data_IF_349624421262
#
_entry.id   IF_349624421262
#
_cell.length_a   1.000
_cell.length_b   1.000
_cell.length_c   1.000
_cell.angle_alpha   90.00
_cell.angle_beta   90.00
_cell.angle_gamma   90.00
#
_symmetry.space_group_name_H-M   'P 1'
#
loop_
_entity.id
_entity.type
_entity.pdbx_description
1 polymer ?
#
# COMPACT_ATOMS: atom_id res chain seq x y z
N UNK A 1 11.21 -7.15 -4.79
CA UNK A 1 10.54 -7.10 -3.02
C UNK A 1 12.04 -6.97 -2.46
N UNK A 2 12.02 -5.39 -1.49
CA UNK A 2 13.25 -5.45 -0.85
C UNK A 2 13.75 -6.47 0.22
N UNK A 3 14.28 -6.56 0.20
CA UNK A 3 14.97 -7.50 1.64
C UNK A 3 14.94 -7.34 2.91
N UNK A 4 14.34 -5.93 3.14
CA UNK A 4 14.50 -4.98 4.24
C UNK A 4 12.98 -5.31 4.82
N UNK A 5 11.95 -5.15 4.23
CA UNK A 5 10.68 -5.44 3.98
C UNK A 5 10.24 -6.89 4.13
N UNK A 6 10.84 -7.49 3.76
CA UNK A 6 10.65 -9.12 3.87
C UNK A 6 11.28 -9.63 5.02
N UNK A 7 12.50 -9.27 5.45
CA UNK A 7 13.16 -9.57 6.67
C UNK A 7 11.77 -8.81 7.78
N UNK A 8 11.19 -7.42 8.05
CA UNK A 8 10.18 -7.44 9.20
C UNK A 8 9.01 -8.28 8.47
N UNK A 9 8.54 -8.33 7.62
CA UNK A 9 7.17 -8.83 7.36
C UNK A 9 7.50 -10.76 7.40
N UNK A 10 8.48 -10.93 7.56
CA UNK A 10 8.82 -12.38 7.93
C UNK A 10 8.92 -12.45 9.85
N UNK A 11 9.45 -11.58 10.15
CA UNK A 11 9.43 -11.59 11.82
C UNK A 11 8.08 -11.30 12.35
N UNK A 12 7.18 -10.19 11.61
CA UNK A 12 5.88 -10.47 12.19
C UNK A 12 4.64 -11.68 11.50
N UNK A 13 5.09 -12.70 10.68
CA UNK A 13 4.45 -13.60 10.05
C UNK A 13 5.19 -15.02 11.43
N UNK A 14 6.47 -14.67 11.80
CA UNK A 14 6.57 -15.61 12.73
C UNK A 14 5.81 -15.20 13.94
N UNK A 15 6.07 -13.76 14.71
CA UNK A 15 5.53 -13.61 15.31
C UNK A 15 4.03 -14.44 16.18
N UNK A 16 3.34 -14.24 14.83
CA UNK A 16 1.81 -14.91 14.63
C UNK A 16 1.55 -16.37 14.60
N UNK A 17 2.70 -16.96 14.45
CA UNK A 17 2.93 -18.01 14.07
C UNK A 17 2.66 -18.74 12.69
N UNK A 18 2.79 -17.89 11.69
CA UNK A 18 2.30 -18.00 10.17
C UNK A 18 3.37 -18.58 9.41
N UNK A 19 3.90 -19.22 8.25
CA UNK A 19 4.52 -19.43 7.70
C UNK A 19 4.94 -18.33 6.78
N UNK A 20 6.17 -18.48 6.59
CA UNK A 20 6.87 -17.44 5.23
C UNK A 20 7.06 -17.61 4.22
N UNK A 21 6.48 -17.70 3.36
CA UNK A 21 6.56 -17.91 1.22
C UNK A 21 6.37 -16.21 0.91
N UNK A 22 7.13 -16.00 -0.22
CA UNK A 22 6.96 -14.99 -1.14
C UNK A 22 5.03 -14.19 -1.30
N UNK A 23 4.32 -15.86 -1.43
CA UNK A 23 2.94 -15.08 -1.33
C UNK A 23 2.18 -14.20 -0.04
N UNK A 24 2.80 -15.39 1.37
CA UNK A 24 2.54 -14.74 2.22
C UNK A 24 2.79 -13.67 2.53
N UNK A 25 4.27 -13.07 2.23
CA UNK A 25 4.44 -11.79 2.93
C UNK A 25 3.70 -10.85 2.41
N UNK A 26 3.18 -10.79 0.86
CA UNK A 26 2.46 -10.45 0.09
C UNK A 26 0.87 -9.89 0.63
N UNK A 27 0.39 -11.51 0.95
CA UNK A 27 -1.37 -11.00 1.99
C UNK A 27 -0.84 -10.42 3.29
N UNK A 28 0.23 -10.59 3.99
CA UNK A 28 0.46 -10.05 5.32
C UNK A 28 0.43 -9.00 5.10
N UNK A 29 0.70 -8.20 4.46
CA UNK A 29 1.29 -6.50 4.06
C UNK A 29 -0.11 -6.02 3.58
N UNK A 30 -0.94 -6.44 2.54
CA UNK A 30 -2.18 -6.47 2.51
C UNK A 30 -3.73 -6.60 2.97
N UNK A 31 -3.37 -7.47 4.14
CA UNK A 31 -4.17 -7.99 5.12
C UNK A 31 -4.30 -7.27 5.95
N UNK A 32 -2.94 -7.88 7.13
CA UNK A 32 -2.46 -7.35 8.57
C UNK A 32 -1.84 -5.82 8.02
N UNK A 33 -1.36 -5.40 7.37
CA UNK A 33 -0.78 -3.72 7.37
C UNK A 33 -2.45 -2.59 7.47
N UNK A 34 -2.19 -2.06 8.61
CA UNK A 34 -3.22 -0.62 8.88
C UNK A 34 -3.06 0.41 8.04
N UNK A 35 -3.82 0.32 6.91
CA UNK A 35 -4.06 2.04 5.97
C UNK A 35 -3.84 3.09 6.58
N UNK A 36 -2.31 3.62 6.18
CA UNK A 36 -2.54 5.21 6.83
C UNK A 36 -2.90 5.99 5.96
N UNK A 37 -2.64 5.66 4.78
CA UNK A 37 -2.89 6.95 3.40
C UNK A 37 -3.30 6.62 2.20
N UNK A 38 -3.77 6.64 1.68
CA UNK A 38 -4.33 6.40 0.07
C UNK A 38 -4.63 7.79 -0.50
N UNK A 39 -3.40 8.22 -1.97
CA UNK A 39 -4.02 9.24 -2.90
C UNK A 39 -3.10 9.04 -4.24
N UNK A 40 -2.66 9.61 -4.76
CA UNK A 40 -1.95 10.06 -5.88
C UNK A 40 -2.66 9.27 -7.50
N UNK A 41 -4.08 8.73 -7.02
CA UNK A 41 -5.35 8.05 -8.38
C UNK A 41 -4.52 8.84 -9.48
N UNK A 42 -4.71 7.65 -10.65
CA UNK A 42 -4.93 7.41 -12.09
C UNK A 42 -6.02 6.67 -12.43
N UNK A 43 -6.84 7.26 -12.81
CA UNK A 43 -8.24 6.62 -13.13
C UNK A 43 -7.93 5.94 -14.56
N UNK A 44 -8.17 4.74 -14.72
CA UNK A 44 -8.96 3.78 -15.98
C UNK A 44 -10.26 3.48 -16.55
N UNK A 45 -10.42 3.28 -17.26
CA UNK A 45 -11.95 2.72 -17.92
C UNK A 45 -12.75 2.14 -16.62
N UNK A 46 -11.89 0.95 -16.19
CA UNK A 46 -12.53 -0.33 -15.54
C UNK A 46 -12.13 -0.42 -13.94
N UNK A 47 -10.95 0.89 -13.21
CA UNK A 47 -10.50 1.25 -12.36
C UNK A 47 -9.95 2.12 -12.07
N UNK A 48 -9.12 3.05 -10.60
CA UNK A 48 -8.42 4.12 -10.22
C UNK A 48 -7.29 3.10 -9.47
N UNK A 49 -6.14 3.20 -10.13
CA UNK A 49 -5.08 3.01 -9.64
C UNK A 49 -4.67 4.34 -8.02
N UNK A 50 -4.54 3.33 -7.17
CA UNK A 50 -4.49 3.96 -6.07
C UNK A 50 -3.10 3.91 -4.96
N UNK A 51 -2.25 4.50 -5.03
CA UNK A 51 -1.11 4.79 -3.96
C UNK A 51 -1.93 4.53 -2.63
N UNK A 52 -1.40 3.27 -2.13
CA UNK A 52 -1.71 2.98 -0.83
C UNK A 52 -0.81 2.80 0.00
N UNK A 53 -0.62 3.31 1.26
CA UNK A 53 0.54 2.91 2.63
C UNK A 53 -0.46 2.43 3.44
N UNK A 54 0.08 1.23 4.21
CA UNK A 54 -0.05 0.87 5.17
C UNK A 54 1.39 0.68 6.40
N UNK A 55 0.87 0.53 7.74
CA UNK A 55 1.47 0.41 9.01
C UNK A 55 1.48 -1.17 9.21
N UNK A 56 2.56 -1.46 9.57
CA UNK A 56 3.10 -3.05 9.93
C UNK A 56 3.85 -3.14 11.04
N UNK A 57 3.50 -3.10 12.15
CA UNK A 57 4.77 -3.54 12.78
C UNK A 57 5.94 -2.39 13.16
N UNK A 58 5.21 -1.38 12.98
CA UNK A 58 6.30 0.00 12.81
C UNK A 58 7.28 0.48 11.70
N UNK A 59 6.90 -0.50 10.75
CA UNK A 59 7.39 -0.30 9.18
C UNK A 59 5.84 0.56 8.29
N UNK A 60 6.43 1.83 7.63
CA UNK A 60 5.73 2.13 6.80
C UNK A 60 5.45 1.59 5.61
N UNK A 61 4.81 0.95 4.58
CA UNK A 61 5.01 0.29 3.52
C UNK A 61 4.20 0.74 2.30
N UNK A 62 4.58 0.94 1.01
CA UNK A 62 3.61 1.47 0.09
C UNK A 62 3.57 0.76 -1.10
N UNK A 63 2.46 0.32 -1.75
CA UNK A 63 1.80 -0.28 -3.16
C UNK A 63 1.01 0.35 -3.85
N UNK A 64 0.64 -0.11 -4.95
CA UNK A 64 0.34 -0.06 -5.63
C UNK A 64 -1.41 -0.85 -5.84
N UNK A 65 -2.82 0.00 -5.80
CA UNK A 65 -3.47 -0.50 -5.23
C UNK A 65 -4.44 -0.26 -6.53
N UNK A 66 -5.79 -1.44 -6.60
CA UNK A 66 -7.02 -0.64 -7.61
C UNK A 66 -8.41 -0.81 -6.54
N UNK A 67 -9.21 0.26 -7.23
CA UNK A 67 -10.22 0.67 -6.19
C UNK A 67 -11.56 0.55 -7.57
N UNK A 68 -12.05 0.35 -7.37
CA UNK A 68 -13.74 0.02 -8.11
C UNK A 68 -14.07 1.36 -8.75
N UNK A 69 -14.38 1.26 -10.16
CA UNK A 69 -15.39 2.34 -10.66
C UNK A 69 -16.26 2.46 -11.51
N UNK A 70 -16.81 1.35 -10.76
CA UNK A 70 -18.28 0.48 -11.26
C UNK A 70 -19.21 -0.93 -10.35
N UNK A 71 -19.39 -1.60 -11.13
CA UNK A 71 -20.12 -2.71 -10.61
C UNK A 71 -19.24 -4.15 -10.41
N UNK A 72 -18.18 -3.83 -11.27
CA UNK A 72 -17.07 -5.21 -10.98
C UNK A 72 -15.88 -4.34 -10.08
N UNK A 73 -15.53 -5.88 -9.48
CA UNK A 73 -14.15 -5.54 -9.16
C UNK A 73 -12.67 -5.52 -9.60
N UNK A 74 -11.95 -4.89 -9.55
CA UNK A 74 -10.75 -4.75 -10.27
C UNK A 74 -9.98 -5.69 -11.18
N UNK A 75 -10.10 -7.05 -10.31
CA UNK A 75 -9.50 -8.30 -10.53
C UNK A 75 -10.73 -8.90 -11.64
N UNK A 76 -12.20 -8.66 -11.76
CA UNK A 76 -12.81 -9.41 -12.55
C UNK A 76 -13.34 -8.37 -14.23
N UNK A 77 -11.93 -7.49 -14.36
CA UNK A 77 -11.78 -6.62 -15.48
C UNK A 77 -10.54 -6.55 -16.01
N UNK A 78 -9.77 -7.57 -15.13
CA UNK A 78 -8.29 -7.61 -15.15
C UNK A 78 -6.95 -6.72 -14.94
N UNK A 79 -7.59 -6.53 -14.14
CA UNK A 79 -6.38 -6.14 -12.75
C UNK A 79 -5.60 -6.87 -12.04
N UNK A 80 -4.47 -6.68 -11.84
CA UNK A 80 -3.48 -7.82 -10.98
C UNK A 80 -2.77 -7.09 -10.70
N UNK A 81 -2.82 -7.08 -8.57
CA UNK A 81 -1.76 -6.93 -8.36
C UNK A 81 0.08 -7.16 -8.72
N UNK A 82 0.34 -6.09 -8.64
CA UNK A 82 2.18 -6.17 -8.92
C UNK A 82 3.02 -5.95 -7.84
N UNK A 83 3.45 -7.15 -7.32
CA UNK A 83 4.67 -7.41 -5.92
C UNK A 83 5.39 -6.16 -6.38
N UNK A 84 5.89 -5.85 -7.51
CA UNK A 84 7.31 -5.09 -7.79
C UNK A 84 6.78 -4.14 -7.39
N UNK A 85 5.97 -2.98 -7.06
CA UNK A 85 5.90 -2.10 -6.72
C UNK A 85 5.33 -1.89 -5.32
N UNK A 86 5.91 -2.75 -3.84
CA UNK A 86 5.88 -3.04 -2.89
C UNK A 86 7.00 -1.95 -2.41
N UNK A 87 6.93 -0.70 -1.40
CA UNK A 87 8.51 -0.09 -1.18
C UNK A 87 8.55 0.18 0.09
N UNK A 88 9.00 0.52 0.91
CA UNK A 88 9.08 1.19 2.34
C UNK A 88 8.91 2.78 2.21
N UNK A 89 8.41 2.91 2.43
CA UNK A 89 7.81 4.66 2.12
C UNK A 89 8.29 5.55 4.25
N UNK A 90 8.22 6.67 3.94
CA UNK A 90 9.27 7.60 5.15
C UNK A 90 7.66 8.69 5.40
N UNK A 91 7.86 8.99 6.08
CA UNK A 91 6.53 9.99 6.82
C UNK A 91 7.79 11.45 6.64
N UNK A 92 6.86 12.15 5.42
CA UNK A 92 7.93 13.74 5.79
C UNK A 92 6.45 14.56 5.84
N UNK A 93 7.03 16.14 6.20
CA UNK A 93 6.31 16.97 6.57
C UNK A 93 6.07 17.85 5.56
N UNK A 94 5.57 18.40 4.68
CA UNK A 94 5.27 19.87 3.99
C UNK A 94 5.14 20.45 4.19
N UNK A 95 5.66 21.80 4.79
CA UNK A 95 5.86 23.19 4.91
C UNK A 95 4.67 23.83 3.42
N UNK A 96 3.38 24.30 3.45
CA UNK A 96 3.23 24.92 2.18
C UNK A 96 2.80 25.98 2.61
N UNK A 97 3.36 27.41 1.98
CA UNK A 97 2.80 28.32 2.12
C UNK A 97 1.53 29.36 1.33
N UNK A 98 0.77 29.43 1.89
CA UNK A 98 -0.78 30.53 1.14
C UNK A 98 -0.90 31.65 1.78
N UNK A 99 -1.46 32.04 0.91
CA UNK A 99 -1.80 33.69 1.04
C UNK A 99 -3.66 34.04 1.24
N UNK A 100 -3.39 34.88 2.56
CA UNK A 100 -5.06 35.00 2.48
C UNK A 100 -5.21 36.49 2.81
N UNK A 101 -6.20 37.01 2.33
CA UNK A 101 -6.79 38.62 2.40
C UNK A 101 -6.24 39.39 4.07
N UNK A 102 -5.52 40.19 3.98
CA UNK A 102 -5.45 40.86 4.90
C UNK A 102 -6.29 41.70 6.10
N UNK A 103 -6.30 41.33 7.12
CA UNK A 103 -8.01 41.99 7.63
C UNK A 103 -7.75 43.85 7.49
#
# INVERSE_FOLDING_TARGET
MNEKIKAHVAKYNESEGWETTDESIVETIREAGKKVWSGNNSSSRWWDNVFTVVELDGMLIGFWDAENTGDNTPSEVGWEFDPSTICEVVAKEKTVTYYEAAP
#
